data_IF_254133628512
#
_entry.id   IF_254133628512
#
_cell.length_a   1.000
_cell.length_b   1.000
_cell.length_c   1.000
_cell.angle_alpha   90.00
_cell.angle_beta   90.00
_cell.angle_gamma   90.00
#
_symmetry.space_group_name_H-M   'P 1'
#
loop_
_entity.id
_entity.type
_entity.pdbx_description
1 polymer ?
#
# COMPACT_ATOMS: atom_id res chain seq x y z
N UNK A 1 4.42 -7.72 2.44
CA UNK A 1 3.19 -6.06 1.86
C UNK A 1 3.11 -5.36 2.59
N UNK A 2 2.15 -5.21 3.57
CA UNK A 2 1.56 -4.24 4.31
C UNK A 2 3.19 -3.51 4.90
N UNK A 3 3.95 -4.07 5.11
CA UNK A 3 5.25 -3.13 5.47
C UNK A 3 6.28 -3.03 5.01
N UNK A 4 5.94 -2.93 3.48
CA UNK A 4 6.56 -2.71 2.47
C UNK A 4 6.05 -1.59 2.41
N UNK A 5 5.01 -1.41 1.91
CA UNK A 5 4.22 0.15 1.33
C UNK A 5 4.22 0.84 2.69
N UNK A 6 3.83 0.28 3.72
CA UNK A 6 4.00 1.83 4.62
C UNK A 6 5.71 2.31 5.07
N UNK A 7 6.57 1.43 4.83
CA UNK A 7 7.92 2.11 4.70
C UNK A 7 8.25 2.80 3.71
N UNK A 8 7.76 2.25 2.44
CA UNK A 8 8.59 3.64 1.29
C UNK A 8 7.72 4.20 1.30
N UNK A 9 5.90 4.88 1.80
CA UNK A 9 5.29 6.06 1.50
C UNK A 9 5.97 6.71 2.81
N UNK A 10 6.57 6.15 4.07
CA UNK A 10 7.29 7.06 4.92
C UNK A 10 8.88 7.32 4.20
N UNK A 11 9.65 6.58 3.57
CA UNK A 11 10.99 6.84 3.13
C UNK A 11 11.02 8.18 2.28
N UNK A 12 9.40 7.96 1.66
CA UNK A 12 8.96 9.46 0.46
C UNK A 12 8.46 10.93 1.10
N UNK A 13 8.89 10.34 2.42
CA UNK A 13 8.24 11.71 3.75
C UNK A 13 7.13 11.96 2.56
N UNK A 14 6.11 11.42 2.36
CA UNK A 14 5.01 12.40 2.09
C UNK A 14 3.82 12.60 2.93
N UNK A 15 3.49 13.68 2.82
CA UNK A 15 2.14 14.29 2.78
C UNK A 15 1.03 13.35 2.99
N UNK A 16 -0.62 13.14 4.17
CA UNK A 16 -1.67 12.27 3.15
C UNK A 16 -2.12 12.99 2.01
N UNK A 17 -1.90 14.22 1.71
CA UNK A 17 -2.24 15.09 0.68
C UNK A 17 -1.09 14.10 -0.57
N UNK A 18 -0.09 14.27 -0.60
CA UNK A 18 0.25 14.15 -1.48
C UNK A 18 0.13 12.45 -1.58
N UNK A 19 0.47 11.43 -0.96
CA UNK A 19 -0.02 9.98 -0.98
C UNK A 19 -1.01 10.42 -1.70
N UNK A 20 -2.45 10.99 -1.28
CA UNK A 20 -3.88 10.89 -2.13
C UNK A 20 -3.02 10.70 -3.60
N UNK A 21 -2.62 11.51 -3.92
CA UNK A 21 -2.70 12.10 -5.54
C UNK A 21 -1.53 10.93 -6.08
N UNK A 22 -0.66 10.54 -5.60
CA UNK A 22 0.45 9.64 -5.96
C UNK A 22 -0.13 8.51 -5.92
N UNK A 23 -1.10 8.03 -5.04
CA UNK A 23 -1.38 6.70 -4.87
C UNK A 23 -2.97 6.26 -5.13
N UNK A 24 -3.63 7.42 -6.39
CA UNK A 24 -4.64 7.42 -6.87
C UNK A 24 -5.68 7.16 -5.70
N UNK A 25 -5.74 7.59 -4.21
CA UNK A 25 -6.67 7.18 -3.34
C UNK A 25 -7.23 8.69 -2.36
N UNK A 26 -8.24 8.06 -1.67
CA UNK A 26 -9.12 9.78 -1.14
C UNK A 26 -8.35 9.51 0.60
N UNK A 27 -8.64 10.91 0.60
CA UNK A 27 -7.65 11.26 1.82
C UNK A 27 -7.98 10.58 2.97
N UNK A 28 -9.38 10.12 3.24
CA UNK A 28 -9.48 8.94 4.21
C UNK A 28 -8.78 7.47 3.95
N UNK A 29 -8.76 7.47 2.94
CA UNK A 29 -8.22 5.93 2.61
C UNK A 29 -6.81 5.74 3.08
N UNK A 30 -5.96 7.20 2.96
CA UNK A 30 -4.52 7.20 3.04
C UNK A 30 -4.42 6.97 4.47
N UNK A 31 -5.26 7.71 5.11
CA UNK A 31 -5.49 7.64 6.82
C UNK A 31 -5.77 6.49 7.50
N UNK A 32 -6.26 5.37 6.94
CA UNK A 32 -6.37 4.48 7.40
C UNK A 32 -5.62 3.73 6.78
N UNK A 33 -4.87 3.64 5.56
CA UNK A 33 -3.34 3.11 5.45
C UNK A 33 -2.37 3.55 6.44
N UNK A 34 -2.32 4.49 6.62
CA UNK A 34 -1.16 4.83 7.72
C UNK A 34 -1.31 4.62 8.81
N UNK A 35 -2.40 4.42 9.32
CA UNK A 35 -3.10 4.04 10.84
C UNK A 35 -3.03 2.63 10.91
N UNK A 36 -2.86 1.92 9.63
CA UNK A 36 -2.57 0.52 9.94
C UNK A 36 -3.85 -0.13 9.66
N UNK A 37 -4.59 0.69 9.44
CA UNK A 37 -6.19 0.05 8.88
C UNK A 37 -6.61 -0.81 7.60
N UNK A 38 -5.16 -1.67 7.44
CA UNK A 38 -5.08 -2.45 5.96
C UNK A 38 -6.16 -3.49 6.10
N UNK A 39 -6.90 -3.96 7.19
CA UNK A 39 -7.60 -5.00 7.23
C UNK A 39 -8.81 -4.69 6.13
N UNK A 40 -9.31 -3.13 6.23
CA UNK A 40 -9.97 -2.08 5.46
C UNK A 40 -9.89 -2.99 3.46
N UNK A 41 -8.69 -3.06 3.22
CA UNK A 41 -8.16 -3.02 2.37
C UNK A 41 -8.32 -4.38 1.18
N UNK A 42 -8.91 -4.53 -0.02
CA UNK A 42 -8.72 -5.60 -0.37
C UNK A 42 -7.44 -5.77 -1.00
N UNK A 43 -6.72 -7.35 -1.41
CA UNK A 43 -6.05 -7.85 -1.75
C UNK A 43 -5.40 -6.84 -3.12
N UNK A 44 -6.60 -6.59 -4.29
CA UNK A 44 -6.60 -5.99 -5.43
C UNK A 44 -6.06 -4.67 -4.73
N UNK A 45 -6.77 -3.83 -4.33
CA UNK A 45 -6.52 -2.59 -3.89
C UNK A 45 -5.32 -2.34 -3.35
N UNK A 46 -4.34 -2.98 -2.57
CA UNK A 46 -3.06 -3.13 -2.25
C UNK A 46 -2.28 -3.21 -3.23
N UNK A 47 -2.58 -4.43 -4.25
CA UNK A 47 -1.91 -4.33 -5.48
C UNK A 47 -1.77 -3.73 -6.23
N UNK A 48 -2.83 -2.91 -6.51
CA UNK A 48 -2.91 -1.42 -7.40
C UNK A 48 -2.01 -0.51 -7.00
N UNK A 49 -1.43 -0.41 -5.49
CA UNK A 49 -0.61 0.56 -4.57
C UNK A 49 0.71 0.23 -5.22
N UNK A 50 1.19 -0.68 -5.62
CA UNK A 50 2.33 -0.96 -5.80
C UNK A 50 3.63 -0.79 -6.86
N UNK A 51 3.27 -0.03 -8.02
CA UNK A 51 3.34 0.12 -9.10
C UNK A 51 3.65 1.99 -8.79
N UNK A 52 3.05 2.94 -8.20
CA UNK A 52 3.08 3.77 -7.67
C UNK A 52 3.95 3.71 -6.88
N UNK A 53 4.31 3.02 -5.67
CA UNK A 53 5.27 3.02 -4.89
C UNK A 53 6.76 1.94 -5.52
N UNK A 54 7.28 1.88 -6.63
CA UNK A 54 7.99 1.12 -7.70
C UNK A 54 8.28 -0.23 -6.35
N UNK A 55 7.51 -0.75 -6.39
CA UNK A 55 7.32 -2.16 -5.62
C UNK A 55 6.42 -3.43 -6.16
N UNK A 56 7.62 -4.10 -6.17
CA UNK A 56 6.88 -5.63 -6.79
C UNK A 56 6.93 -6.86 -6.24
N UNK A 57 5.68 -7.55 -6.32
CA UNK A 57 5.16 -8.83 -5.23
C UNK A 57 5.97 -10.01 -6.02
N UNK A 58 6.51 -11.03 -5.32
CA UNK A 58 6.40 -12.74 -5.99
C UNK A 58 5.34 -13.03 -5.33
N UNK A 59 4.52 -13.99 -5.80
CA UNK A 59 3.84 -15.15 -5.48
C UNK A 59 4.59 -16.62 -5.73
N UNK A 60 4.70 -17.26 -4.62
CA UNK A 60 5.19 -18.26 -4.63
C UNK A 60 4.04 -19.25 -3.47
N UNK A 61 3.40 -20.19 -5.26
CA UNK A 61 2.40 -21.05 -4.29
C UNK A 61 3.29 -22.12 -3.50
N UNK A 62 2.20 -22.60 -2.19
CA UNK A 62 2.32 -23.25 -1.43
C UNK A 62 2.51 -25.04 -1.61
N UNK A 63 3.09 -25.59 -1.47
CA UNK A 63 2.18 -27.23 -2.33
C UNK A 63 1.62 -27.29 -0.77
N UNK A 64 0.35 -27.65 -1.98
CA UNK A 64 -0.87 -28.68 -0.82
C UNK A 64 -0.26 -29.75 0.45
N UNK A 65 -0.02 -30.12 1.26
CA UNK A 65 0.36 -30.83 1.88
C UNK A 65 -1.48 -31.99 1.82
#
# INVERSE_FOLDING_TARGET
MISAITSRISEKRLSAAQAALILGLTGPRVTALFNGYVDTFSLDELINLLPALELTIEVVPQPQQ
#
